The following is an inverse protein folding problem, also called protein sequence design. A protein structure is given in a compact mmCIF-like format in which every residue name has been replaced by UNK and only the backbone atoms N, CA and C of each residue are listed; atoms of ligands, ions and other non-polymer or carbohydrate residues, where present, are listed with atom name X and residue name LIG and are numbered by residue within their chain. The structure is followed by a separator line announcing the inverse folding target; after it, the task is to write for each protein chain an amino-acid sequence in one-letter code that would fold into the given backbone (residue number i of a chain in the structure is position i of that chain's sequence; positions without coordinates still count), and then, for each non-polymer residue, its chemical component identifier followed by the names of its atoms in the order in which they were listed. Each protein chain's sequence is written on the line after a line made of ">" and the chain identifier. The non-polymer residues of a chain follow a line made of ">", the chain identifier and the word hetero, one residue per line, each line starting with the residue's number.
data_IF_818302106020
#
_entry.id   IF_818302106020
#
_cell.length_a   1.000
_cell.length_b   1.000
_cell.length_c   1.000
_cell.angle_alpha   90.00
_cell.angle_beta   90.00
_cell.angle_gamma   90.00
#
_symmetry.space_group_name_H-M   'P 1'
#
loop_
_entity.id
_entity.type
_entity.pdbx_description
1 polymer ?
#
# COMPACT_ATOMS: atom_id res chain seq x y z
N UNK A 1 3.50 -9.18 -12.95
CA UNK A 1 2.29 -9.63 -12.88
C UNK A 1 1.74 -9.48 -10.87
N UNK A 2 2.66 -9.02 -9.98
CA UNK A 2 2.59 -8.88 -8.55
C UNK A 2 1.85 -8.10 -8.37
N UNK A 3 2.12 -6.86 -9.23
CA UNK A 3 1.13 -5.69 -9.20
C UNK A 3 -0.12 -5.67 -9.19
N UNK A 4 -0.75 -6.73 -10.66
CA UNK A 4 -1.89 -6.67 -10.63
C UNK A 4 -2.47 -7.18 -10.11
N UNK A 5 -2.23 -8.44 -9.05
CA UNK A 5 -2.44 -9.20 -7.98
C UNK A 5 -2.91 -8.18 -6.61
N UNK A 6 -2.12 -7.08 -6.39
CA UNK A 6 -2.26 -6.15 -5.27
C UNK A 6 -3.34 -5.38 -5.59
N UNK A 7 -3.37 -5.05 -6.37
CA UNK A 7 -4.51 -3.94 -6.89
C UNK A 7 -6.04 -4.74 -7.07
N UNK A 8 -5.43 -5.76 -7.61
CA UNK A 8 -7.24 -6.59 -7.59
C UNK A 8 -7.46 -7.17 -5.96
N UNK A 9 -6.88 -7.41 -5.58
CA UNK A 9 -7.13 -7.15 -3.96
C UNK A 9 -7.42 -6.23 -3.31
N UNK A 10 -6.77 -4.88 -3.63
CA UNK A 10 -7.06 -3.98 -3.09
C UNK A 10 -8.37 -3.34 -3.69
N UNK A 11 -9.00 -3.80 -4.56
CA UNK A 11 -10.28 -3.44 -5.12
C UNK A 11 -11.19 -4.26 -4.52
N UNK A 12 -10.50 -5.36 -4.12
CA UNK A 12 -11.67 -6.77 -3.74
C UNK A 12 -12.16 -5.94 -2.08
N UNK A 13 -11.20 -5.35 -1.53
CA UNK A 13 -10.86 -5.08 0.10
C UNK A 13 -11.57 -3.54 -0.32
N UNK A 14 -11.45 -2.71 -0.86
CA UNK A 14 -12.46 -1.57 -1.28
C UNK A 14 -14.04 -1.59 -1.64
N UNK A 15 -13.88 -2.77 -1.97
CA UNK A 15 -15.78 -3.61 -2.38
C UNK A 15 -16.55 -3.49 -1.18
N UNK A 16 -15.60 -4.34 -0.22
CA UNK A 16 -16.11 -4.88 0.91
C UNK A 16 -16.03 -3.78 1.73
N UNK A 17 -15.33 -3.13 1.98
CA UNK A 17 -15.31 -1.46 2.75
C UNK A 17 -16.29 -0.65 2.63
N UNK A 18 -16.87 -0.58 1.41
CA UNK A 18 -18.47 0.35 0.67
C UNK A 18 -19.58 -0.48 1.31
N UNK A 19 -19.29 -1.84 0.68
CA UNK A 19 -20.88 -2.38 0.95
C UNK A 19 -20.78 -2.49 2.93
N UNK A 20 -19.61 -2.82 3.60
CA UNK A 20 -19.98 -2.89 4.96
C UNK A 20 -20.40 -1.60 5.13
N UNK A 21 -19.99 -0.60 5.35
CA UNK A 21 -20.15 0.96 5.47
C UNK A 21 -21.34 1.26 5.22
N UNK A 22 -22.10 1.11 3.94
CA UNK A 22 -23.17 1.68 3.73
C UNK A 22 -24.30 0.66 4.84
N UNK A 23 -24.20 -0.68 4.74
CA UNK A 23 -24.81 -1.70 5.63
C UNK A 23 -25.05 -1.10 6.69
N UNK A 24 -24.03 -0.46 8.04
CA UNK A 24 -23.46 0.07 8.85
C UNK A 24 -24.24 1.16 9.10
N UNK A 25 -24.52 2.08 7.85
CA UNK A 25 -25.12 3.38 7.76
C UNK A 25 -26.38 3.39 7.50
N UNK A 26 -27.12 2.64 7.25
CA UNK A 26 -28.43 2.04 6.85
C UNK A 26 -29.19 1.47 8.29
N UNK A 27 -28.61 0.93 9.06
CA UNK A 27 -28.92 -0.16 10.29
C UNK A 27 -28.97 1.03 11.56
N UNK A 28 -27.79 1.59 11.64
CA UNK A 28 -27.31 2.31 12.38
C UNK A 28 -27.02 3.68 12.87
N UNK A 29 -27.32 4.39 11.87
CA UNK A 29 -26.72 5.86 11.00
C UNK A 29 -25.97 6.16 11.82
N UNK A 30 -24.43 5.83 12.17
CA UNK A 30 -23.58 5.99 12.11
C UNK A 30 -22.78 6.07 10.65
N UNK A 31 -22.28 7.47 10.70
CA UNK A 31 -21.36 8.07 9.34
C UNK A 31 -20.35 8.54 10.02
N UNK A 32 -19.90 8.78 10.79
CA UNK A 32 -18.37 9.50 11.76
C UNK A 32 -17.37 8.49 11.02
N UNK A 33 -17.62 7.30 11.63
CA UNK A 33 -16.21 6.12 11.52
C UNK A 33 -16.47 5.97 10.31
N UNK A 34 -17.76 5.37 9.95
CA UNK A 34 -17.99 4.72 8.49
C UNK A 34 -16.98 5.46 7.19
N UNK A 35 -17.63 7.02 7.42
CA UNK A 35 -16.67 7.84 6.23
C UNK A 35 -15.37 7.94 6.12
N UNK A 36 -14.64 7.66 7.22
CA UNK A 36 -13.15 7.74 7.88
C UNK A 36 -12.73 6.60 7.12
N UNK A 37 -13.39 5.18 7.68
CA UNK A 37 -12.67 3.90 7.06
C UNK A 37 -13.39 3.76 5.24
N UNK A 38 -14.01 4.23 5.33
CA UNK A 38 -14.60 4.39 3.66
C UNK A 38 -13.64 5.34 2.75
N UNK A 39 -13.18 6.72 2.91
CA UNK A 39 -11.85 7.67 2.55
C UNK A 39 -10.64 6.29 2.45
N UNK A 40 -10.12 6.31 3.85
CA UNK A 40 -8.97 5.16 3.93
C UNK A 40 -9.16 4.25 3.22
N UNK A 41 -9.79 3.27 3.18
CA UNK A 41 -9.79 2.57 2.75
C UNK A 41 -10.16 1.98 1.21
N UNK A 42 -10.98 3.04 0.49
CA UNK A 42 -10.81 3.03 -1.33
C UNK A 42 -9.53 4.10 -1.89
N UNK A 43 -8.92 4.77 -0.73
CA UNK A 43 -7.62 5.10 -1.15
C UNK A 43 -6.12 4.02 -0.94
N UNK A 44 -6.19 3.59 -0.57
CA UNK A 44 -5.26 2.21 -0.81
C UNK A 44 -5.44 1.91 -2.23
N UNK A 45 -6.76 1.60 -3.05
CA UNK A 45 -6.51 0.98 -4.26
C UNK A 45 -5.73 1.87 -5.26
N UNK A 46 -7.09 3.44 -5.02
CA UNK A 46 -6.45 4.13 -5.93
C UNK A 46 -4.78 5.07 -6.01
N UNK A 47 -4.26 4.91 -4.84
CA UNK A 47 -2.35 5.38 -4.91
C UNK A 47 -1.97 4.00 -5.47
N UNK A 48 -2.33 2.78 -5.63
CA UNK A 48 -1.78 1.89 -5.87
C UNK A 48 -2.05 1.76 -7.51
N UNK A 49 -3.35 2.20 -7.68
CA UNK A 49 -3.96 2.39 -9.37
C UNK A 49 -2.82 3.61 -9.68
N UNK A 50 -2.72 5.02 -9.50
CA UNK A 50 -1.83 6.00 -9.29
C UNK A 50 -0.26 5.06 -9.57
N UNK A 51 0.42 4.87 -9.27
CA UNK A 51 1.51 4.28 -9.42
C UNK A 51 1.95 3.41 -9.98
N UNK A 52 0.81 3.09 -11.21
CA UNK A 52 1.11 2.46 -12.57
C UNK A 52 1.82 3.49 -13.00
N UNK A 53 1.09 5.10 -13.16
CA UNK A 53 2.14 6.06 -13.98
C UNK A 53 2.70 6.85 -13.21
N UNK A 54 3.05 6.58 -12.34
CA UNK A 54 4.12 7.32 -11.77
C UNK A 54 5.57 7.84 -12.35
N UNK A 55 5.97 9.16 -12.89
CA UNK A 55 6.86 9.41 -13.58
C UNK A 55 8.12 9.07 -13.19
N UNK A 56 8.55 8.47 -12.09
CA UNK A 56 9.83 7.73 -11.64
C UNK A 56 9.93 6.77 -10.57
N UNK A 57 10.67 6.28 -9.97
CA UNK A 57 10.64 5.16 -8.73
C UNK A 57 10.84 6.13 -7.65
N UNK A 58 10.96 7.49 -7.51
CA UNK A 58 10.45 8.12 -6.39
C UNK A 58 8.89 8.27 -6.23
N UNK A 59 8.68 8.65 -6.77
CA UNK A 59 6.97 8.85 -7.37
C UNK A 59 6.18 7.82 -7.21
N UNK A 60 6.32 6.72 -7.97
CA UNK A 60 6.37 4.48 -7.57
C UNK A 60 6.20 4.91 -5.90
N UNK A 61 7.28 5.27 -5.70
CA UNK A 61 7.24 4.38 -3.68
C UNK A 61 6.66 5.55 -2.93
N UNK A 62 6.58 6.90 -3.83
CA UNK A 62 5.74 7.54 -2.65
C UNK A 62 4.40 7.66 -2.95
N UNK A 63 3.70 6.89 -4.09
CA UNK A 63 2.03 6.66 -4.22
C UNK A 63 2.09 5.02 -3.05
N UNK A 64 3.21 4.57 -3.54
CA UNK A 64 3.14 2.97 -2.10
C UNK A 64 2.90 2.98 -0.89
N UNK A 65 3.81 4.53 -0.11
CA UNK A 65 4.10 4.91 0.61
C UNK A 65 2.08 5.52 1.70
N UNK A 66 1.92 5.81 0.32
CA UNK A 66 0.56 6.68 0.95
C UNK A 66 -0.23 4.97 0.86
N UNK A 67 -0.50 4.32 0.30
CA UNK A 67 -1.51 3.36 0.17
C UNK A 67 -0.94 2.50 1.79
N UNK A 68 0.16 2.18 1.83
CA UNK A 68 0.56 1.87 3.00
C UNK A 68 0.05 2.41 4.38
N UNK A 69 0.26 3.99 3.98
CA UNK A 69 -0.64 5.03 5.52
C UNK A 69 -1.75 4.53 5.55
N UNK A 70 -2.60 4.23 4.45
CA UNK A 70 -3.98 4.13 3.80
C UNK A 70 -4.83 2.66 5.18
N UNK A 71 -3.49 1.58 4.96
CA UNK A 71 -3.87 0.46 5.20
C UNK A 71 -4.01 0.99 6.54
N UNK A 72 -2.95 1.15 7.54
CA UNK A 72 -2.60 1.25 8.78
C UNK A 72 -3.81 2.50 9.54
N UNK A 73 -4.63 3.47 8.65
CA UNK A 73 -5.67 3.89 9.26
C UNK A 73 -6.75 2.75 9.10
N UNK A 74 -7.05 2.33 7.77
CA UNK A 74 -8.43 1.69 7.80
C UNK A 74 -7.87 0.41 8.81
N UNK A 75 -7.40 -0.27 9.54
CA UNK A 75 -7.16 -0.85 10.19
C UNK A 75 -7.77 -0.48 11.72
N UNK A 76 -7.00 1.04 12.13
CA UNK A 76 -7.97 1.48 12.98
C UNK A 76 -9.05 1.80 13.19
N UNK A 77 -9.45 2.10 11.80
CA UNK A 77 -11.23 2.47 12.40
C UNK A 77 -11.79 0.81 12.14
N UNK A 78 -11.10 0.25 11.51
CA UNK A 78 -11.64 -1.17 11.38
C UNK A 78 -12.18 -1.57 13.00
N UNK A 79 -11.27 -1.71 14.01
CA UNK A 79 -10.75 -1.92 14.96
C UNK A 79 -11.77 -1.30 16.21
N UNK A 80 -12.10 0.54 15.65
CA UNK A 80 -12.72 1.12 16.77
C UNK A 80 -14.43 0.67 16.16
N UNK A 81 -14.80 -0.07 15.27
CA UNK A 81 -16.07 -0.45 15.07
C UNK A 81 -16.00 -1.88 15.43
N UNK A 82 -15.42 -2.44 15.50
CA UNK A 82 -15.48 -3.70 16.09
C UNK A 82 -15.83 -3.65 17.85
N UNK A 83 -14.86 -2.20 18.27
CA UNK A 83 -14.94 -2.58 20.28
C UNK A 83 -15.76 -2.02 20.32
N UNK A 84 -16.71 -1.24 19.13
CA UNK A 84 -18.05 -0.63 19.73
C UNK A 84 -19.35 -1.23 19.08
N UNK A 85 -18.72 -1.93 18.42
CA UNK A 85 -20.15 -3.38 18.66
C UNK A 85 -20.83 -3.04 16.46
N UNK A 86 -19.80 -2.47 16.22
CA UNK A 86 -20.67 -2.07 15.02
C UNK A 86 -20.23 -3.18 13.56
N UNK A 87 -19.39 -3.65 13.95
CA UNK A 87 -19.13 -5.39 13.58
C UNK A 87 -18.25 -6.64 14.45
N UNK A 88 -19.02 -7.81 13.85
CA UNK A 88 -18.55 -8.93 14.87
C UNK A 88 -17.07 -9.56 14.85
N UNK A 89 -16.83 -10.49 15.27
CA UNK A 89 -15.37 -10.52 15.63
C UNK A 89 -14.85 -11.11 14.12
N UNK A 90 -15.74 -11.91 13.89
CA UNK A 90 -15.32 -12.80 12.69
C UNK A 90 -15.33 -12.58 11.36
N UNK A 91 -16.03 -10.74 11.25
CA UNK A 91 -16.38 -9.99 9.95
C UNK A 91 -14.93 -8.98 10.52
N UNK A 92 -14.75 -8.64 11.57
CA UNK A 92 -13.56 -7.89 12.01
C UNK A 92 -12.20 -8.59 11.07
N UNK A 93 -12.22 -9.81 11.74
CA UNK A 93 -10.58 -10.71 11.61
C UNK A 93 -10.94 -10.86 10.56
N UNK A 94 -11.99 -10.75 9.26
CA UNK A 94 -11.34 -11.28 8.25
C UNK A 94 -11.23 -9.98 7.15
N UNK A 95 -11.73 -8.55 7.59
CA UNK A 95 -11.30 -7.97 6.89
C UNK A 95 -10.38 -7.40 7.04
N UNK A 96 -9.72 -7.20 8.23
CA UNK A 96 -7.98 -6.93 8.39
C UNK A 96 -7.12 -7.72 8.46
N UNK A 97 -7.32 -9.27 8.61
CA UNK A 97 -6.53 -9.77 7.66
C UNK A 97 -6.25 -9.31 5.98
N UNK A 98 -7.42 -9.39 5.29
CA UNK A 98 -7.61 -8.87 4.12
C UNK A 98 -6.59 -7.18 3.88
N UNK A 99 -7.00 -6.87 4.69
CA UNK A 99 -6.25 -5.32 4.58
C UNK A 99 -4.29 -6.02 5.14
N UNK A 100 -3.99 -6.84 5.74
CA UNK A 100 -2.97 -7.19 5.97
C UNK A 100 -2.08 -7.86 5.25
N UNK A 101 -2.52 -8.40 3.88
CA UNK A 101 -1.99 -8.85 3.07
C UNK A 101 -1.58 -7.52 1.55
N UNK A 102 -2.74 -6.97 1.87
CA UNK A 102 -2.48 -5.57 0.92
C UNK A 102 -1.06 -5.16 1.56
N UNK A 103 -1.46 -4.60 2.60
CA UNK A 103 0.17 -4.45 3.88
C UNK A 103 1.24 -5.14 3.23
N UNK A 104 1.45 -6.01 3.76
CA UNK A 104 2.75 -7.00 3.07
C UNK A 104 3.19 -6.85 2.46
N UNK A 105 2.06 -6.86 0.91
CA UNK A 105 2.42 -6.80 -0.41
C UNK A 105 3.27 -5.68 -0.71
N UNK A 106 2.32 -4.21 -0.28
CA UNK A 106 3.04 -3.13 -0.21
C UNK A 106 4.72 -2.69 0.11
N UNK A 107 4.94 -3.46 1.26
CA UNK A 107 6.47 -3.32 1.99
C UNK A 107 7.00 -4.34 1.45
N UNK A 108 6.71 -5.10 0.63
CA UNK A 108 7.33 -6.22 -0.35
C UNK A 108 8.23 -5.50 -1.30
N UNK A 109 6.77 -4.59 -2.15
CA UNK A 109 7.19 -4.16 -3.47
C UNK A 109 8.34 -2.58 -3.15
N UNK A 110 8.05 -2.00 -2.25
CA UNK A 110 8.91 -1.03 -1.68
C UNK A 110 9.77 -1.63 -1.49
N UNK A 111 9.70 -2.19 -0.88
CA UNK A 111 11.53 -2.71 -0.07
C UNK A 111 12.50 -3.52 -1.62
N UNK A 112 11.31 -4.07 -2.44
CA UNK A 112 12.27 -4.64 -3.75
C UNK A 112 12.74 -3.60 -5.02
N UNK A 113 12.05 -2.21 -4.52
CA UNK A 113 12.43 -0.95 -5.38
C UNK A 113 13.88 -0.60 -4.90
N UNK A 114 13.60 -0.35 -3.39
CA UNK A 114 15.29 -0.10 -2.79
C UNK A 114 16.23 -0.14 -2.92
N UNK A 115 15.97 -1.71 -3.00
CA UNK A 115 17.30 -2.74 -2.82
C UNK A 115 17.64 -2.72 -4.41
N UNK A 116 17.04 -2.57 -5.22
CA UNK A 116 17.21 -2.75 -6.97
C UNK A 116 18.15 -1.00 -7.28
N UNK A 117 17.44 -0.41 -6.62
CA UNK A 117 17.90 0.91 -6.71
C UNK A 117 19.31 1.05 -5.94
N UNK A 118 19.68 0.33 -4.86
CA UNK A 118 20.80 0.33 -3.64
C UNK A 118 22.19 -0.19 -5.43
N UNK A 119 21.83 -1.45 -5.51
CA UNK A 119 22.40 -2.41 -6.50
C UNK A 119 22.97 -1.87 -7.34
N UNK A 120 21.91 -0.71 -8.30
CA UNK A 120 22.52 0.32 -9.48
C UNK A 120 23.49 1.04 -9.27
N UNK A 121 22.78 1.73 -8.09
CA UNK A 121 24.29 2.69 -7.57
C UNK A 121 25.70 2.04 -7.36
N UNK A 122 25.66 0.76 -6.42
CA UNK A 122 26.77 0.04 -6.92
C UNK A 122 27.98 -0.45 -7.84
N UNK A 123 26.66 -0.88 -8.57
CA UNK A 123 27.66 -1.18 -9.78
C UNK A 123 28.05 0.32 -10.73
N UNK A 124 27.38 1.01 -10.77
CA UNK A 124 27.82 2.39 -11.14
C UNK A 124 28.93 2.93 -10.76
N UNK A 125 29.12 2.47 -9.37
CA UNK A 125 30.23 3.44 -8.69
C UNK A 125 31.97 2.19 -9.20
N UNK A 126 31.51 0.80 -9.38
CA UNK A 126 32.50 -0.48 -9.63
C UNK A 126 33.13 0.27 -10.74
N UNK A 127 32.00 0.44 -11.81
CA UNK A 127 32.08 0.76 -13.54
C UNK A 127 33.01 2.07 -13.50
N UNK A 128 32.67 2.87 -12.62
CA UNK A 128 33.58 4.24 -12.70
C UNK A 128 34.94 4.38 -11.94
N UNK A 129 35.01 3.39 -11.09
CA UNK A 129 36.35 3.04 -10.36
C UNK A 129 37.14 2.87 -11.31
N UNK A 130 37.04 1.65 -12.04
CA UNK A 130 37.56 0.91 -12.99
C UNK A 130 38.12 2.18 -13.83
N UNK A 131 36.60 2.95 -14.62
CA UNK A 131 37.58 3.69 -15.30
C UNK A 131 38.44 4.71 -15.49
N UNK A 132 38.35 5.04 -13.99
CA UNK A 132 39.61 6.00 -13.83
C UNK A 132 40.78 5.42 -13.19
N UNK A 133 41.30 3.98 -12.78
CA UNK A 133 42.17 3.41 -12.83
C UNK A 133 42.57 2.77 -13.68
N UNK A 134 41.74 2.95 -15.09
CA UNK A 134 42.47 2.57 -16.54
C UNK A 134 43.33 3.54 -17.47
N UNK A 135 42.48 5.02 -16.80
CA UNK A 135 43.24 6.39 -17.24
C UNK A 135 44.47 6.31 -16.70
N UNK A 136 44.47 6.40 -15.54
CA UNK A 136 45.32 6.18 -14.74
C UNK A 136 46.92 5.33 -15.19
N UNK A 137 46.52 4.16 -15.41
CA UNK A 137 48.06 3.22 -15.98
C UNK A 137 48.58 3.66 -17.05
N UNK A 138 48.63 4.55 -17.60
CA UNK A 138 48.71 4.53 -18.90
C UNK A 138 49.68 5.55 -19.27
N UNK A 139 51.13 6.06 -18.24
CA UNK A 139 52.61 6.63 -18.12
C UNK A 139 52.97 5.10 -17.71
#
# INVERSE_FOLDING_TARGET
>A
MAESIMLDKAKDFAVEIINMCKNIKEAKRESVLTNQLMRSGTSIGANIHESKYAHGTADFISKMQISLKECYESEYWLELLNRTGYIDDEKYKKILNDCGQIRKMLISSINTVNDCGQIRKMLISSINTVKENSQKGGL
#
